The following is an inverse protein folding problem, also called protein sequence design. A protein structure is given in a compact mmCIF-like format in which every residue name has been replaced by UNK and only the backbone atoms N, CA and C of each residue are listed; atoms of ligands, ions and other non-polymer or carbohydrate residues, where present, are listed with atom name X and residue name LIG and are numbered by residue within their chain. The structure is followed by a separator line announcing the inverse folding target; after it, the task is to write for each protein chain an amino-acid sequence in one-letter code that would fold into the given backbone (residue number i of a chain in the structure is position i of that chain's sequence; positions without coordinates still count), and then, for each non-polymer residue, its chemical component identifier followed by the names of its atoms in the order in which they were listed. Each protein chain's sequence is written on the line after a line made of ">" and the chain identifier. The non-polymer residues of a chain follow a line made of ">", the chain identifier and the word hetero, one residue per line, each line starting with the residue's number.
data_IF_549123644374
#
_entry.id   IF_549123644374
#
_cell.length_a   1.000
_cell.length_b   1.000
_cell.length_c   1.000
_cell.angle_alpha   90.00
_cell.angle_beta   90.00
_cell.angle_gamma   90.00
#
_symmetry.space_group_name_H-M   'P 1'
#
loop_
_entity.id
_entity.type
_entity.pdbx_description
1 polymer ?
#
# COMPACT_ATOMS: atom_id res chain seq x y z
N UNK A 1 -19.44 3.26 -0.25
CA UNK A 1 -20.69 2.34 -0.42
C UNK A 1 -20.54 1.08 -0.91
N UNK A 2 -20.23 0.34 -1.90
CA UNK A 2 -20.10 -1.22 -2.26
C UNK A 2 -19.81 -1.52 -0.62
N UNK A 3 -18.59 -0.93 -0.26
CA UNK A 3 -17.81 -1.86 0.85
C UNK A 3 -18.35 -1.84 2.55
N UNK A 4 -19.27 -0.28 2.41
CA UNK A 4 -20.53 -0.33 3.39
C UNK A 4 -21.63 -1.51 3.41
N UNK A 5 -21.68 -1.51 2.07
CA UNK A 5 -22.82 -2.40 1.88
C UNK A 5 -22.10 -3.76 1.68
N UNK A 6 -21.10 -4.52 1.64
CA UNK A 6 -20.25 -5.84 2.13
C UNK A 6 -20.53 -6.11 3.49
N UNK A 7 -19.79 -5.03 3.75
CA UNK A 7 -20.06 -4.87 5.60
C UNK A 7 -21.59 -5.06 6.32
N UNK A 8 -22.82 -5.25 5.39
CA UNK A 8 -24.13 -4.74 6.10
C UNK A 8 -24.29 -3.42 6.25
N UNK A 9 -23.43 -2.45 6.68
CA UNK A 9 -23.49 -0.82 7.36
C UNK A 9 -24.59 -0.05 6.31
N UNK A 10 -24.73 -0.35 4.85
CA UNK A 10 -25.44 0.44 4.15
C UNK A 10 -26.05 -0.73 3.07
N UNK A 11 -27.29 0.19 2.43
CA UNK A 11 -28.03 -0.57 1.46
C UNK A 11 -27.94 0.17 0.08
N UNK A 12 -27.55 -0.38 -0.54
CA UNK A 12 -26.91 0.58 -2.11
C UNK A 12 -28.49 0.28 -3.23
N UNK A 13 -29.19 0.98 -3.79
CA UNK A 13 -29.95 0.94 -4.81
C UNK A 13 -29.65 1.15 -5.61
N UNK A 14 -29.85 1.33 -6.90
CA UNK A 14 -29.28 2.21 -8.01
C UNK A 14 -31.31 1.92 -9.09
N UNK A 15 -32.34 2.48 -8.87
CA UNK A 15 -33.30 2.35 -10.05
C UNK A 15 -33.64 3.47 -10.31
N UNK A 16 -34.45 4.03 -11.77
CA UNK A 16 -34.67 5.23 -12.14
C UNK A 16 -36.09 5.81 -11.20
N UNK A 17 -36.90 6.64 -11.54
CA UNK A 17 -38.02 6.93 -10.53
C UNK A 17 -39.17 6.01 -11.23
N UNK A 18 -39.59 5.16 -10.65
CA UNK A 18 -40.70 3.66 -10.55
C UNK A 18 -41.76 4.70 -12.05
N UNK A 19 -42.67 5.57 -12.08
CA UNK A 19 -43.51 6.89 -12.02
C UNK A 19 -42.69 6.80 -13.61
N UNK A 20 -41.75 7.42 -14.06
CA UNK A 20 -41.02 8.15 -15.19
C UNK A 20 -40.74 6.88 -15.78
N UNK A 21 -40.15 5.88 -15.77
CA UNK A 21 -39.88 4.67 -16.72
C UNK A 21 -41.35 3.82 -16.32
N UNK A 22 -42.50 3.59 -15.85
CA UNK A 22 -43.64 3.27 -16.39
C UNK A 22 -44.57 3.89 -17.15
N UNK A 23 -43.99 5.43 -17.33
CA UNK A 23 -44.71 6.02 -18.50
C UNK A 23 -44.31 5.66 -19.60
N UNK A 24 -42.73 5.91 -19.71
CA UNK A 24 -42.04 5.68 -20.51
C UNK A 24 -42.72 4.13 -21.36
N UNK A 25 -42.77 2.77 -20.76
CA UNK A 25 -43.18 1.84 -21.35
C UNK A 25 -44.58 1.92 -21.89
N UNK A 26 -45.30 2.52 -20.96
CA UNK A 26 -46.97 1.86 -21.14
C UNK A 26 -46.87 3.43 -22.92
N UNK A 27 -46.19 4.31 -22.93
CA UNK A 27 -46.28 4.70 -24.09
C UNK A 27 -45.94 4.43 -25.33
N UNK A 28 -44.43 3.34 -25.12
CA UNK A 28 -43.97 2.21 -26.08
C UNK A 28 -45.03 0.89 -26.50
N UNK A 29 -45.36 0.33 -25.37
CA UNK A 29 -46.17 -0.98 -25.51
C UNK A 29 -47.35 -1.09 -25.31
N UNK A 30 -48.10 0.16 -24.49
CA UNK A 30 -49.49 -0.14 -24.55
C UNK A 30 -50.42 0.63 -25.33
N UNK A 31 -51.31 0.14 -26.42
CA UNK A 31 -52.12 0.46 -27.77
C UNK A 31 -53.25 0.37 -27.60
N UNK A 32 -54.08 1.73 -27.75
CA UNK A 32 -55.71 1.93 -27.44
C UNK A 32 -56.22 1.96 -26.13
N UNK A 33 -57.37 1.67 -25.65
CA UNK A 33 -58.02 1.61 -24.78
C UNK A 33 -59.13 0.59 -24.37
N UNK A 34 -58.60 -0.57 -24.51
CA UNK A 34 -58.95 -2.17 -24.49
C UNK A 34 -58.91 -2.77 -23.94
N UNK A 35 -59.66 -3.46 -23.82
CA UNK A 35 -59.59 -4.51 -21.99
C UNK A 35 -58.42 -5.64 -22.16
N UNK A 36 -57.93 -5.52 -23.68
CA UNK A 36 -56.46 -6.71 -23.73
C UNK A 36 -55.40 -5.44 -23.65
N UNK A 37 -55.70 -3.97 -24.12
CA UNK A 37 -54.70 -2.89 -23.54
C UNK A 37 -54.83 -3.19 -22.09
N UNK A 38 -55.28 -3.11 -21.08
CA UNK A 38 -55.47 -3.43 -19.83
C UNK A 38 -54.44 -4.22 -19.39
N UNK A 39 -54.65 -5.36 -20.07
CA UNK A 39 -53.28 -6.39 -19.82
C UNK A 39 -52.16 -6.12 -20.31
N UNK A 40 -51.77 -5.59 -21.28
CA UNK A 40 -50.53 -5.34 -21.67
C UNK A 40 -49.77 -4.32 -20.68
N UNK A 41 -50.99 -3.46 -20.04
CA UNK A 41 -50.11 -2.29 -19.19
C UNK A 41 -50.17 -2.96 -17.45
N UNK A 42 -50.73 -4.00 -17.43
CA UNK A 42 -50.79 -4.96 -16.28
C UNK A 42 -49.19 -5.52 -16.16
N UNK A 43 -49.16 -6.40 -17.64
CA UNK A 43 -48.21 -6.89 -18.02
C UNK A 43 -46.69 -6.04 -18.04
N UNK A 44 -46.92 -4.92 -18.71
CA UNK A 44 -45.68 -3.75 -18.70
C UNK A 44 -45.36 -3.27 -17.39
N UNK A 45 -46.43 -3.39 -15.73
CA UNK A 45 -46.00 -3.39 -14.92
C UNK A 45 -45.33 -4.23 -14.09
N UNK A 46 -46.27 -5.43 -14.24
CA UNK A 46 -44.88 -6.44 -13.27
C UNK A 46 -43.57 -6.58 -14.62
N UNK A 47 -43.20 -6.66 -15.41
CA UNK A 47 -42.22 -6.74 -16.42
C UNK A 47 -41.20 -5.67 -15.90
N UNK A 48 -41.81 -4.23 -15.73
CA UNK A 48 -40.81 -3.38 -14.95
C UNK A 48 -39.95 -3.96 -13.60
N UNK A 49 -41.27 -4.09 -12.24
CA UNK A 49 -40.77 -4.34 -11.43
C UNK A 49 -39.88 -5.51 -10.99
N UNK A 50 -40.36 -6.40 -11.86
CA UNK A 50 -39.79 -7.71 -11.32
C UNK A 50 -38.83 -8.15 -12.06
N UNK A 51 -38.42 -7.59 -13.32
CA UNK A 51 -37.63 -7.89 -14.66
C UNK A 51 -36.51 -6.76 -14.87
N UNK A 52 -37.48 -5.65 -15.23
CA UNK A 52 -36.37 -4.90 -15.72
C UNK A 52 -35.81 -4.09 -14.79
N UNK A 53 -36.05 -3.82 -13.63
CA UNK A 53 -35.72 -2.73 -12.97
C UNK A 53 -34.25 -3.45 -12.34
N UNK A 54 -34.59 -4.82 -12.19
CA UNK A 54 -33.80 -5.55 -11.24
C UNK A 54 -32.17 -5.83 -12.53
N UNK A 55 -32.49 -6.03 -13.56
CA UNK A 55 -31.67 -6.25 -14.13
C UNK A 55 -31.04 -5.19 -15.09
N UNK A 56 -31.32 -3.94 -15.10
CA UNK A 56 -30.98 -2.77 -15.27
C UNK A 56 -29.75 -2.31 -14.05
N UNK A 57 -30.79 -2.29 -12.92
CA UNK A 57 -30.35 -2.00 -11.69
C UNK A 57 -28.97 -3.04 -11.55
N UNK A 58 -28.75 -4.17 -11.85
CA UNK A 58 -27.90 -5.27 -11.61
C UNK A 58 -26.57 -4.84 -12.52
N UNK A 59 -27.02 -4.29 -13.95
CA UNK A 59 -26.04 -4.05 -14.98
C UNK A 59 -25.08 -2.66 -14.36
N UNK A 60 -25.98 -1.37 -14.17
CA UNK A 60 -25.10 -0.44 -13.70
C UNK A 60 -24.69 -0.29 -12.74
N UNK A 61 -25.43 -1.46 -11.06
CA UNK A 61 -24.22 -1.57 -10.32
C UNK A 61 -22.90 -2.42 -10.62
N UNK A 62 -22.64 -2.95 -11.75
CA UNK A 62 -21.45 -3.76 -12.69
C UNK A 62 -20.76 -3.40 -12.95
N UNK A 63 -21.33 -2.43 -13.74
CA UNK A 63 -20.43 -1.46 -14.88
C UNK A 63 -19.86 -0.40 -14.05
N UNK A 64 -20.90 0.52 -13.19
CA UNK A 64 -19.96 1.53 -12.11
C UNK A 64 -19.01 0.95 -11.33
N UNK A 65 -18.93 -0.04 -10.82
CA UNK A 65 -18.23 -1.09 -10.50
C UNK A 65 -16.63 -1.15 -10.76
N UNK A 66 -17.08 -1.87 -12.30
CA UNK A 66 -15.98 -1.66 -12.75
C UNK A 66 -15.17 -0.64 -13.08
N UNK A 67 -16.09 0.81 -13.36
CA UNK A 67 -15.54 1.52 -13.85
C UNK A 67 -14.48 2.31 -12.38
N UNK A 68 -15.16 2.33 -11.81
CA UNK A 68 -14.58 2.74 -10.15
C UNK A 68 -12.99 1.69 -9.97
N UNK A 69 -13.30 0.64 -9.96
CA UNK A 69 -11.79 -0.56 -9.92
C UNK A 69 -10.92 0.15 -10.81
N UNK A 70 -11.15 0.23 -11.90
CA UNK A 70 -10.08 0.38 -12.94
C UNK A 70 -9.45 2.09 -12.56
N UNK A 71 -10.15 2.51 -12.28
CA UNK A 71 -9.61 4.44 -11.72
C UNK A 71 -8.90 4.06 -10.56
N UNK A 72 -9.50 2.96 -9.73
CA UNK A 72 -8.70 2.83 -8.26
C UNK A 72 -6.79 2.26 -8.81
N UNK A 73 -6.61 1.33 -9.89
CA UNK A 73 -6.13 0.78 -10.09
C UNK A 73 -5.04 1.36 -10.57
N UNK A 74 -5.89 2.26 -11.58
CA UNK A 74 -4.76 3.08 -12.55
C UNK A 74 -3.69 4.17 -11.45
N UNK A 75 -4.65 4.42 -10.29
CA UNK A 75 -3.80 5.10 -9.06
C UNK A 75 -2.90 4.22 -8.67
N UNK A 76 -3.34 3.04 -7.82
CA UNK A 76 -2.23 2.26 -7.65
C UNK A 76 -0.97 1.94 -8.26
N UNK A 77 -0.94 1.85 -9.39
CA UNK A 77 0.24 1.55 -10.33
C UNK A 77 0.78 2.70 -10.31
N UNK A 78 0.31 4.00 -10.76
CA UNK A 78 1.21 5.11 -10.84
C UNK A 78 2.07 5.11 -9.53
N UNK A 79 1.25 4.73 -8.68
CA UNK A 79 1.95 5.05 -6.74
C UNK A 79 3.47 4.23 -6.88
N UNK A 80 2.74 2.95 -7.14
CA UNK A 80 3.75 2.04 -7.27
C UNK A 80 4.97 2.31 -8.38
N UNK A 81 4.99 2.77 -9.12
CA UNK A 81 5.87 3.31 -10.11
C UNK A 81 6.45 4.65 -9.70
N UNK A 82 5.92 5.26 -8.57
CA UNK A 82 6.59 6.59 -7.99
C UNK A 82 7.58 5.73 -6.67
N UNK A 83 6.82 5.09 -6.27
CA UNK A 83 7.82 4.31 -4.86
C UNK A 83 9.10 3.70 -5.69
N UNK A 84 8.76 2.65 -6.87
CA UNK A 84 10.17 2.35 -7.57
C UNK A 84 11.38 2.72 -7.67
N UNK A 85 10.82 4.25 -9.03
CA UNK A 85 11.46 4.58 -9.28
C UNK A 85 11.33 6.09 -8.49
N UNK A 86 11.91 6.29 -7.18
CA UNK A 86 12.44 6.66 -6.31
C UNK A 86 14.43 7.18 -6.55
N UNK A 87 14.08 8.32 -6.52
CA UNK A 87 15.99 8.34 -6.52
C UNK A 87 16.86 7.43 -5.70
N UNK A 88 17.69 6.42 -6.01
CA UNK A 88 17.97 5.88 -5.02
C UNK A 88 19.66 6.83 -4.51
N UNK A 89 20.26 6.50 -2.91
CA UNK A 89 21.29 7.54 -2.09
C UNK A 89 22.18 6.65 -3.41
N UNK A 90 22.01 5.85 -3.79
CA UNK A 90 23.72 4.83 -4.46
C UNK A 90 24.77 4.47 -3.45
N UNK A 91 25.97 3.87 -3.66
CA UNK A 91 27.13 2.94 -2.67
C UNK A 91 27.27 3.93 -1.67
N UNK A 92 26.29 4.24 -1.03
CA UNK A 92 26.53 4.50 0.52
C UNK A 92 26.51 3.71 1.96
N UNK A 93 27.43 4.24 3.03
CA UNK A 93 27.25 3.04 4.51
C UNK A 93 26.02 2.98 5.13
N UNK A 94 24.67 2.96 5.42
CA UNK A 94 23.65 3.28 5.63
C UNK A 94 23.20 2.80 6.70
N UNK A 95 22.79 3.28 7.89
CA UNK A 95 22.67 2.55 9.04
C UNK A 95 20.68 3.12 8.97
N UNK A 96 19.96 1.67 9.12
CA UNK A 96 18.55 1.73 9.22
C UNK A 96 17.68 1.22 10.57
N UNK A 97 16.94 2.22 10.49
CA UNK A 97 15.66 1.80 11.90
C UNK A 97 14.45 1.06 11.25
N UNK A 98 14.07 0.55 11.82
CA UNK A 98 12.71 0.61 12.02
C UNK A 98 12.22 0.59 13.50
N UNK A 99 11.48 1.59 13.19
CA UNK A 99 10.95 2.21 14.31
C UNK A 99 10.07 1.17 14.98
N UNK A 100 9.79 1.49 17.28
CA UNK A 100 9.17 1.11 17.60
C UNK A 100 9.12 1.19 18.70
N UNK A 101 8.12 1.36 19.54
CA UNK A 101 8.05 1.75 21.04
C UNK A 101 7.97 0.63 22.27
N UNK A 102 7.07 -0.04 22.43
CA UNK A 102 7.22 -0.92 22.97
C UNK A 102 8.57 -2.27 22.88
N UNK A 103 8.24 -2.11 21.67
CA UNK A 103 9.61 -3.44 20.87
C UNK A 103 10.94 -3.43 20.43
N UNK A 104 10.64 -1.72 21.20
CA UNK A 104 12.43 -1.28 20.62
C UNK A 104 12.44 -1.04 19.37
N UNK A 105 13.28 0.05 18.78
CA UNK A 105 13.88 0.28 17.21
C UNK A 105 14.73 -0.68 16.92
N UNK A 106 14.21 -1.30 15.86
CA UNK A 106 15.82 -2.35 15.16
C UNK A 106 16.35 -1.48 14.44
N UNK A 107 17.54 -1.52 14.90
CA UNK A 107 19.27 -0.85 14.16
C UNK A 107 19.85 -2.01 13.25
N UNK A 108 20.45 -1.04 11.72
CA UNK A 108 21.31 -2.21 11.18
C UNK A 108 22.40 -0.91 11.02
N UNK A 109 23.46 -1.66 10.55
CA UNK A 109 24.43 -1.09 9.77
C UNK A 109 24.57 -1.31 8.56
N UNK A 110 24.91 -1.15 7.66
CA UNK A 110 25.32 -1.80 6.21
C UNK A 110 26.17 -0.92 5.87
N UNK A 111 27.09 -1.98 4.69
CA UNK A 111 28.50 -1.46 4.07
C UNK A 111 27.85 -0.71 2.25
N UNK A 112 28.60 0.10 1.76
CA UNK A 112 28.05 0.31 0.44
C UNK A 112 27.70 -0.02 -0.61
N UNK A 113 27.67 -1.46 0.20
CA UNK A 113 26.92 -2.61 -1.23
C UNK A 113 25.88 -3.50 -0.65
N UNK A 114 25.49 -2.55 0.89
CA UNK A 114 24.59 -3.08 1.05
C UNK A 114 24.72 -4.38 2.29
N UNK A 115 25.28 -5.02 2.32
CA UNK A 115 25.49 -5.81 3.28
C UNK A 115 25.48 -5.81 4.99
N UNK A 116 24.58 -6.46 5.20
CA UNK A 116 24.74 -6.31 6.66
C UNK A 116 26.01 -6.40 7.66
N UNK A 117 26.37 -5.30 8.50
CA UNK A 117 27.66 -5.15 9.20
C UNK A 117 27.28 -5.42 10.53
N UNK A 118 26.24 -5.12 11.28
CA UNK A 118 25.80 -4.92 12.18
C UNK A 118 24.45 -4.82 12.21
N UNK A 119 23.97 -5.26 13.54
CA UNK A 119 22.25 -5.26 14.35
C UNK A 119 21.98 -4.88 15.67
N UNK A 120 21.18 -4.44 16.22
CA UNK A 120 21.08 -4.15 17.54
C UNK A 120 19.62 -3.48 18.12
N UNK A 121 19.03 -3.82 18.96
CA UNK A 121 18.02 -3.43 19.48
C UNK A 121 18.16 -2.20 20.16
N UNK A 122 17.48 -1.05 19.43
CA UNK A 122 17.73 0.49 20.92
C UNK A 122 16.40 0.55 21.03
N UNK A 123 16.00 1.64 22.48
CA UNK A 123 15.23 1.21 22.96
C UNK A 123 14.58 3.16 23.70
N UNK A 124 14.54 4.30 22.25
CA UNK A 124 14.00 5.55 22.12
C UNK A 124 12.66 5.32 22.70
N UNK A 125 12.42 6.82 23.14
CA UNK A 125 10.70 6.73 23.54
C UNK A 125 10.58 6.26 25.08
N UNK A 126 11.15 6.28 26.01
CA UNK A 126 10.84 5.07 27.07
C UNK A 126 10.97 6.08 28.24
N UNK A 127 12.31 6.34 28.36
CA UNK A 127 12.41 7.40 29.46
C UNK A 127 14.17 7.98 29.08
N UNK A 128 14.47 9.15 29.64
CA UNK A 128 15.57 9.95 29.63
C UNK A 128 16.60 8.86 29.50
N UNK A 129 16.93 7.82 30.42
CA UNK A 129 17.68 6.95 30.69
C UNK A 129 18.27 6.17 29.44
N UNK A 130 17.39 5.43 28.99
CA UNK A 130 16.96 4.74 27.67
C UNK A 130 17.36 5.86 26.86
N UNK A 131 16.85 7.09 26.44
CA UNK A 131 17.03 7.94 25.28
C UNK A 131 18.62 8.08 25.05
N UNK A 132 19.33 8.26 26.45
CA UNK A 132 20.93 8.68 26.54
C UNK A 132 21.73 7.44 25.82
N UNK A 133 21.50 6.01 26.63
CA UNK A 133 21.95 4.36 26.29
C UNK A 133 21.53 4.25 24.32
N UNK A 134 20.33 5.11 23.71
CA UNK A 134 20.26 4.77 22.49
C UNK A 134 20.76 5.77 22.10
N UNK A 135 21.41 7.16 21.84
CA UNK A 135 21.86 8.11 21.60
C UNK A 135 23.45 7.76 21.29
N UNK A 136 23.96 7.06 22.87
CA UNK A 136 25.74 6.55 22.79
C UNK A 136 25.73 5.25 21.76
N UNK A 137 24.61 4.55 22.15
CA UNK A 137 24.86 3.22 20.78
C UNK A 137 24.83 3.64 19.66
N UNK A 138 24.12 4.83 19.18
CA UNK A 138 24.27 5.15 17.74
C UNK A 138 25.02 5.91 17.20
N UNK A 139 25.91 6.84 18.40
CA UNK A 139 27.36 7.63 18.35
C UNK A 139 28.43 6.59 17.74
N UNK A 140 28.15 5.43 18.89
CA UNK A 140 29.39 4.68 18.68
C UNK A 140 29.27 3.72 17.31
N UNK A 141 28.13 3.59 16.91
CA UNK A 141 27.88 2.66 15.56
C UNK A 141 28.15 4.06 14.34
N UNK A 142 28.08 4.82 14.43
CA UNK A 142 27.82 5.69 13.59
C UNK A 142 29.69 5.85 13.25
N UNK A 143 30.36 6.24 14.09
CA UNK A 143 31.58 6.11 14.57
C UNK A 143 32.33 4.99 13.64
N UNK A 144 32.06 3.81 14.43
CA UNK A 144 32.63 2.62 13.73
C UNK A 144 32.15 2.01 12.49
N UNK A 145 31.11 2.65 12.00
CA UNK A 145 31.04 2.33 10.84
C UNK A 145 31.17 3.21 9.80
N UNK A 146 31.42 4.47 10.53
CA UNK A 146 31.70 5.49 9.22
C UNK A 146 30.48 5.87 8.60
N UNK A 147 28.83 5.87 9.07
CA UNK A 147 27.72 5.53 8.27
C UNK A 147 27.92 7.09 7.27
N UNK A 148 27.39 7.06 6.60
CA UNK A 148 26.66 8.49 5.78
C UNK A 148 25.26 8.98 5.39
N UNK A 149 24.43 7.89 5.95
CA UNK A 149 22.88 8.27 6.18
C UNK A 149 22.05 7.57 6.86
N UNK A 150 21.34 7.73 7.40
CA UNK A 150 20.43 6.89 8.34
C UNK A 150 18.82 6.98 7.33
N UNK A 151 18.49 5.74 7.35
CA UNK A 151 17.05 5.26 7.16
C UNK A 151 16.21 5.06 8.06
N UNK A 152 15.17 5.84 8.54
CA UNK A 152 14.13 5.79 9.12
C UNK A 152 12.47 4.58 8.60
N UNK A 153 12.49 4.27 8.97
CA UNK A 153 10.93 3.17 8.57
C UNK A 153 9.65 4.44 9.14
N UNK A 154 8.97 4.93 8.03
CA UNK A 154 8.10 5.55 8.11
C UNK A 154 6.34 5.11 8.90
N UNK A 155 6.33 4.21 9.63
CA UNK A 155 5.33 3.77 10.56
C UNK A 155 5.52 3.79 11.56
N UNK A 156 5.09 2.93 12.76
CA UNK A 156 4.75 3.43 14.28
C UNK A 156 6.25 3.99 14.92
N UNK A 157 5.66 5.05 15.56
CA UNK A 157 7.34 5.76 16.11
C UNK A 157 8.22 6.37 15.00
N UNK A 158 7.86 6.15 13.14
CA UNK A 158 8.84 6.88 12.74
C UNK A 158 9.22 8.29 12.64
N UNK A 159 7.93 9.05 12.99
CA UNK A 159 8.56 10.49 13.16
C UNK A 159 9.45 11.14 14.33
N UNK A 160 8.52 9.66 15.63
CA UNK A 160 9.55 10.05 17.30
C UNK A 160 11.07 10.41 16.80
N UNK A 161 10.93 8.48 15.96
CA UNK A 161 12.29 8.46 15.74
C UNK A 161 13.48 9.59 15.05
N UNK A 162 12.66 9.79 14.02
CA UNK A 162 13.57 10.51 13.00
C UNK A 162 13.64 11.66 14.12
N UNK A 163 13.34 12.51 14.96
CA UNK A 163 13.15 13.65 15.21
C UNK A 163 13.87 13.05 16.81
N UNK A 164 14.31 12.20 17.33
CA UNK A 164 15.60 11.57 18.23
C UNK A 164 16.49 11.57 17.51
N UNK A 165 16.42 11.08 16.10
CA UNK A 165 17.73 10.97 15.49
C UNK A 165 18.40 12.13 15.26
N UNK A 166 17.80 13.18 15.07
CA UNK A 166 17.98 14.40 14.54
C UNK A 166 18.58 15.57 15.80
N UNK A 167 18.19 15.08 16.83
CA UNK A 167 19.09 15.92 18.14
C UNK A 167 20.36 15.38 18.95
N UNK A 168 20.76 14.59 17.90
CA UNK A 168 22.24 14.16 18.07
C UNK A 168 22.91 14.51 17.52
N UNK A 169 23.50 15.44 18.56
CA UNK A 169 24.57 16.47 17.72
C UNK A 169 25.69 15.79 16.69
N UNK A 170 26.30 14.62 17.58
CA UNK A 170 27.15 13.83 16.45
C UNK A 170 27.14 13.14 15.26
N UNK A 171 25.57 13.63 14.60
CA UNK A 171 25.46 12.45 13.30
C UNK A 171 24.46 14.04 12.56
N UNK A 172 24.55 14.85 13.23
CA UNK A 172 23.79 16.42 12.69
C UNK A 172 24.08 16.83 11.03
N UNK A 173 25.18 16.07 10.78
CA UNK A 173 25.91 16.45 9.54
C UNK A 173 25.26 15.41 8.52
N UNK A 174 24.62 14.35 9.42
CA UNK A 174 24.30 13.18 7.90
C UNK A 174 22.84 13.30 7.65
N UNK A 175 22.60 12.81 6.42
CA UNK A 175 21.18 13.06 6.32
C UNK A 175 20.30 11.67 6.46
N UNK A 176 19.37 12.19 7.78
CA UNK A 176 18.27 11.14 8.02
C UNK A 176 17.22 11.71 7.39
N UNK A 177 16.48 10.33 7.16
CA UNK A 177 15.54 10.70 5.38
C UNK A 177 14.73 9.19 5.97
N UNK A 178 13.00 9.88 6.26
CA UNK A 178 11.72 8.61 6.25
C UNK A 178 11.90 7.73 4.87
N UNK A 179 11.89 6.54 5.39
CA UNK A 179 11.87 5.48 4.30
C UNK A 179 10.60 5.08 4.32
N UNK A 180 9.73 4.64 3.07
CA UNK A 180 8.51 3.88 3.16
C UNK A 180 9.13 2.34 3.78
N UNK A 181 8.24 2.06 4.31
CA UNK A 181 8.29 0.50 5.24
C UNK A 181 7.24 -0.30 4.91
N UNK A 182 6.29 -0.06 3.91
CA UNK A 182 5.20 -0.38 3.62
C UNK A 182 5.63 -2.07 3.10
N UNK A 183 5.40 -3.26 2.90
CA UNK A 183 5.53 -4.50 2.46
C UNK A 183 7.25 -4.87 3.12
N UNK A 184 7.96 -4.34 4.26
CA UNK A 184 8.97 -5.04 5.06
C UNK A 184 8.87 -6.02 5.70
N UNK A 185 7.68 -6.32 6.55
CA UNK A 185 6.91 -7.27 7.09
C UNK A 185 7.00 -8.72 6.11
N UNK A 186 6.25 -8.31 4.72
CA UNK A 186 6.25 -9.63 3.86
C UNK A 186 7.39 -9.34 3.70
N UNK A 187 8.30 -9.02 3.17
CA UNK A 187 9.87 -9.09 2.63
C UNK A 187 10.47 -9.85 3.87
N UNK A 188 9.98 -9.72 5.41
CA UNK A 188 10.89 -10.31 5.98
C UNK A 188 10.63 -11.74 6.70
N UNK A 189 9.26 -12.01 6.44
CA UNK A 189 8.57 -13.41 6.62
C UNK A 189 8.99 -14.42 5.27
N UNK A 190 9.34 -13.59 3.90
CA UNK A 190 9.26 -14.15 2.97
C UNK A 190 10.23 -15.54 2.62
N UNK A 191 10.39 -16.06 1.81
CA UNK A 191 10.88 -17.05 1.66
C UNK A 191 12.67 -16.82 1.47
N UNK A 192 12.94 -15.55 0.69
CA UNK A 192 13.40 -15.18 0.06
C UNK A 192 14.48 -14.35 1.07
N UNK A 193 13.84 -13.72 1.86
CA UNK A 193 14.63 -13.19 3.43
C UNK A 193 15.15 -14.41 4.16
N UNK A 194 14.52 -15.12 4.24
CA UNK A 194 14.83 -16.62 5.16
C UNK A 194 16.56 -16.50 4.37
N UNK A 195 16.19 -17.11 2.99
CA UNK A 195 17.53 -17.53 2.47
C UNK A 195 18.50 -16.61 2.35
N UNK A 196 17.82 -15.53 2.18
CA UNK A 196 19.64 -14.52 2.55
C UNK A 196 20.16 -13.86 4.38
N UNK A 197 19.03 -14.16 4.83
CA UNK A 197 19.32 -14.46 6.33
C UNK A 197 18.69 -15.34 7.16
N UNK A 198 19.23 -16.74 7.46
CA UNK A 198 18.81 -17.56 8.04
C UNK A 198 18.77 -17.59 9.03
N UNK A 199 19.86 -16.74 9.86
CA UNK A 199 19.68 -16.80 11.30
C UNK A 199 19.30 -15.45 12.17
N UNK A 200 18.94 -14.19 11.19
CA UNK A 200 18.14 -13.18 11.66
C UNK A 200 16.85 -13.48 12.02
N UNK A 201 16.29 -12.57 13.39
CA UNK A 201 14.99 -12.88 13.28
C UNK A 201 14.28 -11.95 12.40
N UNK A 202 12.96 -11.81 12.23
CA UNK A 202 12.10 -11.31 11.10
C UNK A 202 12.39 -9.72 11.43
N UNK A 203 12.05 -9.12 12.27
CA UNK A 203 12.53 -7.99 12.99
C UNK A 203 13.72 -6.98 12.34
N UNK A 204 14.96 -7.93 12.10
CA UNK A 204 16.21 -7.61 12.22
C UNK A 204 16.19 -7.61 10.38
N UNK A 205 15.49 -8.55 9.86
CA UNK A 205 14.97 -8.64 7.94
C UNK A 205 14.64 -7.69 7.85
N UNK A 206 13.63 -7.28 8.85
CA UNK A 206 12.75 -5.64 8.46
C UNK A 206 13.45 -4.46 7.94
N UNK A 207 14.65 -4.06 9.03
CA UNK A 207 15.93 -3.32 9.32
C UNK A 207 16.40 -3.13 8.15
N UNK A 208 16.83 -4.30 7.61
CA UNK A 208 17.73 -4.04 6.76
C UNK A 208 16.72 -4.12 5.22
N UNK A 209 15.47 -4.41 4.92
CA UNK A 209 14.95 -3.94 3.61
C UNK A 209 14.89 -2.59 3.55
N UNK A 210 14.41 -1.93 4.54
CA UNK A 210 14.20 -0.26 5.08
C UNK A 210 15.81 0.58 5.04
N UNK A 211 16.88 -0.19 5.17
CA UNK A 211 17.83 0.49 4.49
C UNK A 211 18.48 0.31 3.69
N UNK A 212 18.04 -0.67 3.11
CA UNK A 212 18.34 -1.07 1.17
C UNK A 212 17.31 -0.24 0.56
N UNK A 213 16.05 0.13 0.56
CA UNK A 213 15.37 0.95 0.36
C UNK A 213 15.75 2.23 0.38
N UNK A 214 16.48 2.86 0.83
CA UNK A 214 16.94 4.26 0.78
C UNK A 214 18.38 3.85 -0.30
N UNK A 215 19.39 2.96 -0.23
CA UNK A 215 20.22 2.39 -1.09
C UNK A 215 19.85 2.53 -2.19
N UNK A 216 18.82 1.50 -2.48
CA UNK A 216 18.02 1.34 -4.02
C UNK A 216 16.99 0.57 -4.15
N UNK A 217 15.87 2.04 -3.93
CA UNK A 217 14.41 1.47 -3.79
C UNK A 217 13.94 0.59 -5.10
N UNK A 218 14.67 0.39 -6.31
CA UNK A 218 13.71 -0.31 -6.95
C UNK A 218 14.35 -2.20 -6.78
N UNK A 219 15.64 -1.76 -6.09
CA UNK A 219 16.23 -3.01 -6.22
C UNK A 219 16.00 -3.87 -5.31
N UNK A 220 15.34 -3.23 -4.55
CA UNK A 220 14.93 -3.57 -2.64
C UNK A 220 13.17 -4.03 -2.97
N UNK A 221 12.56 -3.31 -3.64
CA UNK A 221 10.99 -3.45 -3.39
C UNK A 221 10.35 -4.84 -4.32
N UNK A 222 11.42 -4.73 -5.47
CA UNK A 222 10.94 -6.23 -6.84
C UNK A 222 11.39 -7.81 -6.06
N UNK A 223 11.84 -7.69 -4.69
CA UNK A 223 12.10 -8.85 -4.32
C UNK A 223 10.47 -9.37 -3.38
N UNK A 224 9.32 -8.22 -3.26
CA UNK A 224 8.72 -8.40 -3.15
C UNK A 224 7.11 -8.64 -3.69
N UNK A 225 6.21 -8.97 -3.22
CA UNK A 225 4.91 -9.29 -3.85
C UNK A 225 4.24 -7.90 -4.34
N UNK A 226 4.40 -7.15 -5.53
CA UNK A 226 3.45 -5.71 -5.59
C UNK A 226 2.59 -5.63 -5.20
N UNK A 227 1.66 -6.31 -4.81
CA UNK A 227 0.06 -6.24 -4.16
C UNK A 227 0.22 -6.21 -2.76
N UNK A 228 1.61 -6.70 -2.10
CA UNK A 228 1.97 -6.68 -0.79
C UNK A 228 2.29 -4.89 -0.32
N UNK A 229 2.82 -4.31 -1.44
CA UNK A 229 2.79 -3.02 -1.22
C UNK A 229 1.63 -1.94 -1.03
N UNK A 230 2.16 -1.32 -0.05
CA UNK A 230 1.00 -0.42 0.76
C UNK A 230 1.27 0.51 -0.71
N UNK A 231 0.12 0.66 -1.64
CA UNK A 231 0.20 1.23 -2.59
C UNK A 231 -0.83 2.18 -2.94
N UNK A 232 -1.95 2.01 -1.97
CA UNK A 232 -3.22 3.27 -1.77
C UNK A 232 -3.95 1.92 -0.87
N UNK A 233 -4.98 3.00 0.04
CA UNK A 233 -6.51 2.71 0.72
C UNK A 233 -7.11 2.12 -0.03
N UNK A 234 -7.65 1.18 0.38
CA UNK A 234 -9.04 -0.04 -0.20
C UNK A 234 -8.41 -0.92 -1.46
N UNK A 235 -7.10 -0.98 -1.24
CA UNK A 235 -6.49 -1.86 -2.31
C UNK A 235 -6.93 -3.28 -2.20
N UNK A 236 -7.32 -3.67 -1.40
CA UNK A 236 -8.03 -5.27 -0.99
C UNK A 236 -9.56 -5.16 -1.28
N UNK A 237 -9.95 -4.04 -1.56
CA UNK A 237 -11.56 -3.82 -2.23
C UNK A 237 -11.74 -3.71 -3.65
N UNK A 238 -10.70 -4.59 -4.39
CA UNK A 238 -10.69 -4.33 -6.26
C UNK A 238 -10.60 -5.41 -6.71
N UNK A 239 -10.62 -5.67 -7.60
CA UNK A 239 -10.47 -6.78 -8.56
C UNK A 239 -9.33 -7.41 -8.19
N UNK A 240 -8.65 -8.43 -7.08
CA UNK A 240 -7.49 -8.73 -7.08
C UNK A 240 -6.57 -9.54 -8.11
N UNK A 241 -7.01 -9.88 -9.15
CA UNK A 241 -6.84 -10.61 -10.15
C UNK A 241 -6.11 -9.45 -11.15
N UNK A 242 -6.84 -8.57 -11.46
CA UNK A 242 -6.70 -7.23 -12.63
C UNK A 242 -5.41 -6.19 -11.60
N UNK A 243 -5.72 -6.08 -10.26
CA UNK A 243 -4.54 -5.16 -9.37
C UNK A 243 -3.62 -6.01 -10.00
N UNK A 244 -3.15 -7.26 -9.56
CA UNK A 244 -1.77 -8.28 -9.50
C UNK A 244 -1.18 -7.92 -10.90
N UNK A 245 -1.83 -8.08 -11.74
CA UNK A 245 -1.47 -7.78 -13.54
C UNK A 245 -1.33 -6.79 -13.69
N UNK A 246 -1.85 -5.46 -13.25
CA UNK A 246 -1.35 -3.70 -13.18
C UNK A 246 -0.59 -3.83 -12.47
N UNK A 247 -0.08 -4.44 -11.45
CA UNK A 247 1.35 -4.03 -10.44
C UNK A 247 2.40 -4.93 -11.09
N UNK A 248 2.09 -5.92 -11.84
CA UNK A 248 3.55 -6.28 -12.44
C UNK A 248 3.87 -6.12 -13.76
N UNK A 249 2.82 -5.83 -14.55
CA UNK A 249 3.41 -4.73 -15.75
C UNK A 249 4.22 -3.73 -15.14
N UNK A 250 3.63 -2.88 -13.88
CA UNK A 250 4.42 -1.90 -13.71
C UNK A 250 5.51 -1.90 -13.11
N UNK A 251 5.80 -3.15 -12.68
CA UNK A 251 7.20 -3.23 -11.91
C UNK A 251 8.31 -3.48 -13.06
N UNK A 252 7.86 -4.27 -14.29
CA UNK A 252 8.18 -4.83 -15.24
C UNK A 252 8.61 -3.81 -16.17
N UNK A 253 7.19 -2.70 -16.32
CA UNK A 253 7.42 -1.32 -16.73
C UNK A 253 9.14 -0.36 -16.22
N UNK A 254 9.17 -0.41 -14.78
CA UNK A 254 10.14 -0.15 -14.24
C UNK A 254 11.63 -0.53 -14.49
N UNK A 255 11.41 -1.51 -14.10
CA UNK A 255 12.97 -2.18 -14.18
C UNK A 255 13.13 -2.44 -15.65
N UNK A 256 12.77 -2.30 -16.88
CA UNK A 256 13.44 -2.28 -17.95
C UNK A 256 13.37 -0.83 -18.42
N UNK A 257 13.13 0.60 -17.73
CA UNK A 257 13.39 2.03 -17.83
C UNK A 257 14.56 2.17 -17.55
N UNK A 258 15.08 1.63 -16.10
CA UNK A 258 16.06 1.96 -15.31
C UNK A 258 17.09 0.92 -16.77
N UNK A 259 17.22 0.27 -16.52
CA UNK A 259 17.88 -1.24 -17.26
C UNK A 259 18.84 -1.80 -15.71
N UNK A 260 19.13 -2.69 -16.46
CA UNK A 260 19.75 -4.19 -15.74
C UNK A 260 20.93 -4.58 -16.11
#
# INVERSE_FOLDING_TARGET
>A
MRRGEKEAVLNLSITPPEQDALVLLETLFVKGDTAASMQVKLAVQDCFKRLLSRSMETEIRLATKQRAEKQAIEVFARNLRQLLLTPPLGPKRVMGIDPGFRTGCKLVCLNRQGKLLHYDTIYPHMNEKRDQQAAETIINLYQRYRIEAVAVGNGTAGRETEAFIRKIDAIKEIAVILVNESGASVYSASEAARREFPELDLTIRGAVSIARRLMDPLAELVKIDPKSIGVGQYQHDVDQSTLKLALDDGVISCVNAVGV
#
